data_IF_920864913013
#
_entry.id   IF_920864913013
#
_cell.length_a   1.000
_cell.length_b   1.000
_cell.length_c   1.000
_cell.angle_alpha   90.00
_cell.angle_beta   90.00
_cell.angle_gamma   90.00
#
_symmetry.space_group_name_H-M   'P 1'
#
loop_
_entity.id
_entity.type
_entity.pdbx_description
1 polymer ?
#
# COMPACT_ATOMS: atom_id res chain seq x y z
N UNK A 1 -12.16 -4.91 31.01
CA UNK A 1 -11.74 -5.70 32.27
C UNK A 1 -11.69 -7.11 32.15
N UNK A 2 -11.59 -7.76 33.04
CA UNK A 2 -10.90 -9.18 33.21
C UNK A 2 -11.99 -10.00 34.32
N UNK A 3 -13.14 -10.44 34.31
CA UNK A 3 -14.10 -11.08 34.94
C UNK A 3 -14.26 -12.23 34.75
N UNK A 4 -14.66 -13.29 36.60
CA UNK A 4 -13.83 -14.63 36.39
C UNK A 4 -15.62 -15.19 36.93
N UNK A 5 -15.67 -16.86 35.95
CA UNK A 5 -16.91 -17.45 36.70
C UNK A 5 -16.65 -17.62 38.02
N UNK A 6 -17.95 -17.45 39.16
CA UNK A 6 -17.20 -17.73 40.32
C UNK A 6 -17.59 -19.69 40.50
N UNK A 7 -18.34 -19.98 39.67
CA UNK A 7 -18.65 -21.41 39.79
C UNK A 7 -17.75 -22.51 38.94
N UNK A 8 -16.77 -22.12 38.43
CA UNK A 8 -15.74 -22.95 37.44
C UNK A 8 -14.27 -21.96 37.24
N UNK A 9 -14.04 -21.05 37.74
CA UNK A 9 -13.07 -20.37 38.12
C UNK A 9 -12.68 -19.87 36.39
N UNK A 10 -13.19 -19.81 35.52
CA UNK A 10 -12.62 -19.21 34.13
C UNK A 10 -12.72 -18.22 33.54
N UNK A 11 -12.12 -17.62 32.91
CA UNK A 11 -11.75 -16.05 33.12
C UNK A 11 -12.07 -15.85 32.04
N UNK A 12 -12.30 -14.27 31.38
CA UNK A 12 -13.13 -13.58 30.27
C UNK A 12 -12.73 -12.12 30.02
N UNK A 13 -12.12 -11.59 29.00
CA UNK A 13 -11.82 -10.71 28.78
C UNK A 13 -13.33 -9.99 28.21
N UNK A 14 -13.64 -8.65 28.67
CA UNK A 14 -14.90 -8.40 28.36
C UNK A 14 -14.80 -6.76 28.63
N UNK A 15 -15.19 -5.66 27.23
CA UNK A 15 -14.97 -4.61 27.53
C UNK A 15 -15.58 -3.84 28.46
N UNK A 16 -15.17 -3.19 29.12
CA UNK A 16 -16.15 -1.96 29.84
C UNK A 16 -17.30 -1.56 29.56
N UNK A 17 -17.63 -0.85 28.45
CA UNK A 17 -18.73 -0.62 28.01
C UNK A 17 -19.73 -1.67 27.38
N UNK A 18 -19.80 -3.41 27.60
CA UNK A 18 -20.34 -4.44 27.32
C UNK A 18 -21.21 -4.66 28.88
N UNK A 19 -20.47 -4.11 30.07
CA UNK A 19 -21.16 -4.63 31.58
C UNK A 19 -21.87 -3.02 32.26
N UNK A 20 -21.04 -1.77 31.26
CA UNK A 20 -21.87 -0.69 31.97
C UNK A 20 -21.45 -0.18 33.38
N UNK A 21 -21.65 0.95 33.77
CA UNK A 21 -21.28 1.18 34.99
C UNK A 21 -22.75 0.46 36.40
N UNK A 22 -23.50 0.08 35.77
CA UNK A 22 -24.69 0.37 36.81
C UNK A 22 -24.68 -1.61 36.68
N UNK A 23 -23.21 -1.91 35.83
CA UNK A 23 -23.45 -3.83 36.50
C UNK A 23 -24.31 -4.28 35.41
N UNK A 24 -24.16 -5.68 35.18
CA UNK A 24 -25.06 -6.40 34.44
C UNK A 24 -24.77 -7.90 34.45
N UNK A 25 -25.70 -8.27 34.52
CA UNK A 25 -25.81 -10.04 34.64
C UNK A 25 -25.16 -10.71 33.51
N UNK A 26 -24.52 -10.92 33.68
CA UNK A 26 -23.40 -12.31 33.07
C UNK A 26 -23.39 -13.72 33.04
N UNK A 27 -23.58 -14.47 31.99
CA UNK A 27 -23.30 -16.15 32.10
C UNK A 27 -22.41 -16.27 31.60
N UNK A 28 -21.78 -17.52 32.36
CA UNK A 28 -20.44 -17.84 31.95
C UNK A 28 -20.90 -19.19 30.65
N UNK A 29 -20.07 -18.74 29.19
CA UNK A 29 -19.98 -19.83 28.30
C UNK A 29 -19.05 -21.91 28.59
N UNK A 30 -19.02 -21.84 29.37
CA UNK A 30 -18.56 -22.83 29.97
C UNK A 30 -19.59 -23.63 30.57
N UNK A 31 -19.72 -23.41 32.41
CA UNK A 31 -20.75 -23.87 32.45
C UNK A 31 -22.42 -23.37 33.09
N UNK A 32 -22.41 -22.43 32.41
CA UNK A 32 -23.72 -21.32 32.11
C UNK A 32 -24.36 -21.38 32.88
N UNK A 33 -23.37 -20.79 34.14
CA UNK A 33 -23.52 -20.39 35.98
C UNK A 33 -24.01 -18.91 35.35
N UNK A 34 -25.26 -18.09 35.93
CA UNK A 34 -25.19 -16.71 36.08
C UNK A 34 -25.25 -15.92 37.51
N UNK A 35 -24.48 -14.95 37.05
CA UNK A 35 -24.13 -13.69 38.30
C UNK A 35 -24.03 -12.77 37.83
N UNK A 36 -24.31 -11.58 38.52
CA UNK A 36 -24.26 -10.14 38.50
C UNK A 36 -22.65 -9.62 38.37
N UNK A 37 -22.51 -8.70 37.86
CA UNK A 37 -20.79 -8.67 37.78
C UNK A 37 -21.14 -6.63 37.22
N UNK A 38 -20.70 -6.17 38.91
CA UNK A 38 -20.46 -4.82 38.94
C UNK A 38 -19.32 -3.88 38.01
N UNK A 39 -20.11 -2.74 37.57
CA UNK A 39 -19.57 -2.04 36.64
C UNK A 39 -18.03 -1.53 37.24
N UNK A 40 -17.45 -1.42 36.35
CA UNK A 40 -16.06 -0.48 36.77
C UNK A 40 -16.29 0.94 37.96
N UNK A 41 -15.78 0.83 39.11
CA UNK A 41 -16.21 2.40 40.11
C UNK A 41 -15.40 3.28 39.04
N UNK A 42 -16.23 4.65 38.49
CA UNK A 42 -15.74 5.79 38.12
C UNK A 42 -15.68 6.90 39.15
N UNK A 43 -14.48 6.15 39.84
CA UNK A 43 -14.03 7.73 40.69
C UNK A 43 -14.61 9.09 40.18
N UNK A 44 -16.18 9.19 40.34
CA UNK A 44 -16.47 10.56 39.80
C UNK A 44 -16.24 11.30 41.29
N UNK A 45 -15.28 10.94 42.01
CA UNK A 45 -15.79 11.45 44.01
C UNK A 45 -14.33 12.68 44.46
N UNK A 46 -13.60 13.44 43.17
CA UNK A 46 -12.85 14.51 43.38
C UNK A 46 -13.16 15.39 43.08
N UNK A 47 -14.35 16.13 43.09
CA UNK A 47 -14.37 17.50 42.41
C UNK A 47 -16.18 18.20 43.68
N UNK A 48 -16.15 17.41 44.70
CA UNK A 48 -16.60 18.53 45.55
C UNK A 48 -16.34 18.41 47.28
N UNK A 49 -16.04 19.68 47.57
CA UNK A 49 -14.91 20.53 48.36
C UNK A 49 -13.45 20.57 48.87
N UNK A 50 -13.71 21.78 47.86
CA UNK A 50 -12.63 22.88 47.45
C UNK A 50 -13.58 24.06 48.60
N UNK A 51 -13.45 24.59 49.71
CA UNK A 51 -14.26 25.49 50.49
C UNK A 51 -13.68 27.05 49.54
N UNK A 52 -14.34 27.53 48.45
CA UNK A 52 -13.99 28.69 47.27
C UNK A 52 -13.64 30.07 48.83
N UNK A 53 -12.44 30.13 48.79
CA UNK A 53 -11.96 31.38 49.45
C UNK A 53 -11.74 32.44 48.65
N UNK A 54 -13.26 33.36 48.62
CA UNK A 54 -13.47 34.38 48.64
C UNK A 54 -12.08 35.52 47.86
N UNK A 55 -12.00 36.42 47.72
CA UNK A 55 -10.63 37.37 47.73
C UNK A 55 -10.92 38.54 48.22
N UNK A 56 -10.53 38.03 49.38
CA UNK A 56 -10.50 39.14 49.67
C UNK A 56 -9.02 40.51 49.66
N UNK A 57 -9.85 41.56 49.18
CA UNK A 57 -8.86 42.97 48.86
C UNK A 57 -8.53 43.57 50.03
N UNK A 58 -7.44 43.41 50.34
CA UNK A 58 -6.77 44.69 51.23
C UNK A 58 -4.71 44.89 51.03
N UNK A 59 -4.31 45.64 50.22
CA UNK A 59 -4.05 46.92 50.39
C UNK A 59 -2.69 46.76 51.92
N UNK A 60 -1.74 46.37 51.77
CA UNK A 60 -0.87 46.84 52.62
C UNK A 60 0.50 47.25 51.39
N UNK A 61 0.69 48.97 51.22
CA UNK A 61 1.69 49.43 50.67
C UNK A 61 3.28 49.67 51.55
N UNK A 62 4.27 49.75 50.81
CA UNK A 62 5.40 50.42 51.18
C UNK A 62 6.45 49.58 51.69
N UNK A 63 7.42 49.30 51.72
CA UNK A 63 8.62 49.76 51.58
C UNK A 63 9.52 49.34 50.38
N UNK A 64 10.44 50.04 49.84
CA UNK A 64 11.83 51.03 49.45
C UNK A 64 12.58 49.97 48.65
N UNK A 65 12.33 50.91 47.47
CA UNK A 65 13.10 51.00 46.36
C UNK A 65 15.00 51.72 46.86
N UNK A 66 16.25 50.55 46.32
CA UNK A 66 17.00 51.25 45.55
C UNK A 66 17.05 50.27 44.53
N UNK A 67 17.00 50.60 43.12
CA UNK A 67 18.02 50.54 41.82
C UNK A 67 19.30 51.32 42.29
N UNK A 68 20.38 50.67 41.69
CA UNK A 68 21.56 51.48 40.27
C UNK A 68 21.80 50.08 39.67
N UNK A 69 22.05 50.50 38.32
CA UNK A 69 22.56 51.68 37.42
C UNK A 69 22.35 50.83 36.04
N UNK A 70 21.57 51.83 35.17
CA UNK A 70 22.20 50.93 33.42
C UNK A 70 23.45 51.86 33.28
N UNK A 71 24.03 50.88 32.77
CA UNK A 71 25.31 51.04 32.23
C UNK A 71 25.29 50.39 30.65
N UNK A 72 25.61 50.83 29.66
CA UNK A 72 26.20 51.20 28.47
C UNK A 72 25.92 50.03 27.25
N UNK A 73 24.94 50.23 26.34
CA UNK A 73 24.98 49.43 25.26
C UNK A 73 26.63 49.97 24.55
N UNK A 74 27.35 49.64 23.61
CA UNK A 74 28.17 49.79 22.30
C UNK A 74 27.62 48.76 21.11
N UNK A 75 26.44 49.58 20.29
CA UNK A 75 26.98 49.51 19.25
C UNK A 75 27.40 48.62 18.24
N UNK A 76 27.01 47.74 16.98
CA UNK A 76 27.28 47.62 15.45
C UNK A 76 28.93 47.09 15.54
N UNK A 77 28.84 46.06 14.94
CA UNK A 77 29.35 45.31 13.99
C UNK A 77 29.00 44.98 12.88
N UNK A 78 28.60 45.78 11.95
CA UNK A 78 28.29 44.79 10.59
C UNK A 78 28.88 43.64 9.80
N UNK A 79 28.07 43.04 9.18
CA UNK A 79 28.77 41.61 8.44
C UNK A 79 30.24 42.08 7.58
N UNK A 80 30.91 41.70 7.64
CA UNK A 80 32.34 41.63 6.57
C UNK A 80 32.21 41.15 5.33
N UNK A 81 31.40 41.25 4.26
CA UNK A 81 31.62 40.72 3.27
C UNK A 81 33.12 40.83 2.60
N UNK A 82 33.56 39.58 1.85
CA UNK A 82 34.77 39.38 1.21
C UNK A 82 35.34 38.15 1.49
N UNK A 83 35.67 37.17 -0.12
CA UNK A 83 35.74 37.40 -1.16
C UNK A 83 35.10 35.91 -2.11
N UNK A 84 35.17 36.52 -3.42
CA UNK A 84 34.78 35.94 -4.89
C UNK A 84 36.01 34.49 -4.69
N UNK A 85 34.84 33.47 -5.39
CA UNK A 85 35.48 32.82 -5.88
C UNK A 85 34.57 32.26 -7.34
N UNK A 86 34.40 33.41 -7.88
CA UNK A 86 33.71 32.56 -9.34
C UNK A 86 35.24 31.66 -10.25
N UNK A 87 34.38 30.12 -10.31
CA UNK A 87 35.05 29.73 -11.84
C UNK A 87 34.06 30.15 -12.92
N UNK A 88 34.00 30.64 -13.62
CA UNK A 88 33.57 31.19 -15.27
C UNK A 88 33.19 29.67 -16.14
N UNK A 89 32.58 29.42 -16.74
CA UNK A 89 32.39 28.13 -17.10
C UNK A 89 33.65 27.86 -18.75
N UNK A 90 34.07 26.42 -18.79
CA UNK A 90 34.99 26.14 -19.61
C UNK A 90 33.92 25.62 -21.59
N UNK A 91 33.76 26.45 -22.30
CA UNK A 91 33.48 25.97 -23.25
C UNK A 91 34.17 24.64 -24.54
N UNK A 92 33.33 24.14 -24.63
CA UNK A 92 33.48 23.56 -26.18
C UNK A 92 32.82 22.33 -26.41
N UNK A 93 31.85 22.12 -27.11
CA UNK A 93 31.03 20.94 -27.75
C UNK A 93 31.68 20.44 -29.06
N UNK A 94 32.46 19.37 -28.89
CA UNK A 94 32.46 18.67 -30.65
C UNK A 94 32.16 18.24 -31.07
N UNK A 95 31.77 18.69 -32.43
CA UNK A 95 30.74 18.36 -33.51
C UNK A 95 31.26 16.58 -33.96
N UNK A 96 30.93 15.79 -33.92
CA UNK A 96 30.30 15.14 -35.18
C UNK A 96 29.27 14.38 -35.52
N UNK A 97 28.67 14.82 -36.00
CA UNK A 97 28.38 14.66 -37.57
C UNK A 97 27.95 13.11 -37.66
N UNK A 98 26.92 12.80 -38.96
CA UNK A 98 26.42 12.30 -39.83
C UNK A 98 25.80 10.37 -39.16
N UNK A 99 24.69 10.45 -39.26
CA UNK A 99 24.16 9.84 -40.43
C UNK A 99 22.25 9.78 -40.29
N UNK A 100 21.47 10.03 -40.88
CA UNK A 100 19.90 10.25 -40.87
C UNK A 100 19.40 10.58 -42.38
N UNK A 101 18.36 10.22 -42.65
CA UNK A 101 18.06 8.64 -43.53
C UNK A 101 17.71 7.88 -44.71
N UNK A 102 18.09 7.22 -45.17
CA UNK A 102 17.48 6.73 -46.43
C UNK A 102 17.61 5.20 -47.17
N UNK A 103 16.84 4.45 -47.25
CA UNK A 103 15.37 5.02 -47.89
C UNK A 103 14.90 3.69 -48.79
N UNK A 104 13.44 3.81 -48.92
CA UNK A 104 12.73 2.69 -49.56
C UNK A 104 13.25 2.38 -50.66
N UNK A 105 12.96 0.85 -50.82
CA UNK A 105 12.11 0.48 -51.90
C UNK A 105 12.93 -1.34 -52.32
N UNK A 106 11.43 -2.11 -52.30
CA UNK A 106 11.33 -3.45 -52.35
C UNK A 106 11.85 -3.39 -54.03
N UNK A 107 12.29 -4.95 -54.80
CA UNK A 107 12.10 -5.37 -55.76
C UNK A 107 12.01 -6.89 -56.03
N UNK A 108 10.98 -7.52 -55.89
CA UNK A 108 10.60 -8.84 -56.58
C UNK A 108 10.38 -8.60 -57.41
N UNK A 109 11.39 -9.58 -58.76
CA UNK A 109 11.44 -9.77 -60.13
C UNK A 109 12.55 -10.37 -60.61
N UNK A 110 12.72 -12.11 -60.92
CA UNK A 110 12.91 -12.52 -62.08
C UNK A 110 12.35 -13.46 -62.30
N UNK A 111 11.66 -12.99 -64.03
CA UNK A 111 10.60 -13.61 -64.88
C UNK A 111 11.99 -14.09 -66.08
N UNK A 112 11.56 -15.46 -66.08
CA UNK A 112 12.09 -16.41 -67.50
C UNK A 112 11.10 -17.07 -68.37
N UNK A 113 10.81 -16.26 -69.81
CA UNK A 113 9.85 -16.71 -70.20
C UNK A 113 10.48 -18.49 -70.58
N UNK A 114 9.56 -19.25 -70.97
CA UNK A 114 9.23 -20.12 -72.24
C UNK A 114 8.26 -20.03 -72.91
N UNK A 115 8.54 -20.17 -74.35
CA UNK A 115 7.26 -20.00 -75.30
C UNK A 115 6.82 -21.28 -75.68
N UNK A 116 5.59 -21.65 -76.39
CA UNK A 116 4.73 -21.76 -77.08
C UNK A 116 5.24 -22.24 -78.72
N UNK A 117 4.90 -22.60 -79.69
CA UNK A 117 4.19 -22.88 -80.21
C UNK A 117 3.21 -24.80 -81.17
N UNK A 118 2.45 -24.61 -80.90
CA UNK A 118 1.47 -24.74 -82.12
C UNK A 118 1.79 -25.65 -83.35
N UNK A 119 1.04 -26.45 -84.25
CA UNK A 119 -0.56 -26.87 -83.96
C UNK A 119 -0.68 -27.57 -84.70
N UNK A 120 -1.94 -28.16 -84.66
CA UNK A 120 -2.50 -28.94 -86.04
C UNK A 120 -4.18 -28.82 -86.02
N UNK A 121 -4.90 -28.13 -87.03
CA UNK A 121 -6.33 -28.02 -87.25
C UNK A 121 -6.77 -29.29 -88.56
N UNK A 122 -7.68 -29.65 -88.41
CA UNK A 122 -8.42 -29.75 -89.52
C UNK A 122 -9.77 -30.74 -89.11
N UNK A 123 -11.26 -30.61 -90.07
CA UNK A 123 -12.70 -29.90 -89.61
C UNK A 123 -13.41 -30.71 -89.75
N UNK A 124 -14.84 -30.80 -89.18
CA UNK A 124 -16.05 -31.22 -89.95
C UNK A 124 -16.61 -32.05 -89.50
N UNK A 125 -17.77 -32.50 -89.59
CA UNK A 125 -19.10 -31.68 -89.43
C UNK A 125 -20.28 -31.85 -88.55
N UNK A 126 -20.97 -31.02 -87.78
CA UNK A 126 -22.42 -31.50 -87.07
C UNK A 126 -23.27 -32.64 -87.48
N UNK A 127 -24.11 -33.42 -86.74
CA UNK A 127 -24.92 -34.10 -87.32
C UNK A 127 -25.82 -33.50 -86.23
N UNK A 128 -26.90 -32.98 -86.57
CA UNK A 128 -28.55 -32.99 -86.44
C UNK A 128 -29.19 -32.92 -85.15
N UNK A 129 -29.84 -31.96 -84.74
CA UNK A 129 -30.74 -32.07 -83.44
C UNK A 129 -31.91 -33.07 -83.89
N UNK A 130 -32.12 -34.00 -83.37
CA UNK A 130 -33.32 -34.44 -83.58
C UNK A 130 -34.10 -34.43 -81.47
N UNK A 131 -34.34 -33.18 -81.99
CA UNK A 131 -35.50 -32.79 -80.63
C UNK A 131 -36.79 -34.08 -80.57
N UNK A 132 -35.91 -35.38 -79.82
CA UNK A 132 -37.24 -36.34 -79.47
C UNK A 132 -37.51 -35.60 -77.79
N UNK A 133 -38.86 -35.35 -78.05
CA UNK A 133 -39.03 -34.71 -76.78
C UNK A 133 -39.39 -35.84 -75.47
N UNK A 134 -38.39 -36.02 -74.74
CA UNK A 134 -38.71 -37.33 -73.48
C UNK A 134 -39.61 -37.18 -72.75
N UNK A 135 -40.60 -38.25 -72.57
CA UNK A 135 -42.17 -38.94 -72.36
C UNK A 135 -41.91 -38.06 -70.64
N UNK A 136 -42.85 -37.67 -70.02
CA UNK A 136 -42.47 -37.79 -68.66
C UNK A 136 -42.27 -39.06 -67.98
N UNK A 137 -40.85 -38.75 -67.59
CA UNK A 137 -40.64 -39.76 -66.31
C UNK A 137 -41.74 -39.81 -64.92
N UNK A 138 -42.24 -40.69 -64.66
CA UNK A 138 -42.64 -40.84 -63.18
C UNK A 138 -41.65 -40.43 -62.27
N UNK A 139 -41.84 -39.05 -61.57
CA UNK A 139 -40.87 -38.52 -60.54
C UNK A 139 -40.92 -39.92 -59.52
N UNK A 140 -39.29 -39.91 -59.73
CA UNK A 140 -39.06 -41.10 -58.65
C UNK A 140 -38.93 -40.34 -56.98
N UNK A 141 -40.49 -40.32 -56.77
CA UNK A 141 -40.13 -39.67 -55.25
C UNK A 141 -39.17 -40.63 -54.84
N UNK A 142 -37.93 -39.72 -54.64
CA UNK A 142 -36.94 -39.76 -53.56
C UNK A 142 -37.10 -39.66 -52.59
N UNK A 143 -37.85 -41.03 -51.61
CA UNK A 143 -37.88 -41.44 -50.47
C UNK A 143 -36.34 -41.37 -50.40
N UNK A 144 -35.67 -40.07 -49.97
CA UNK A 144 -34.49 -40.10 -48.80
C UNK A 144 -34.84 -41.29 -47.62
N UNK A 145 -34.33 -42.33 -47.77
CA UNK A 145 -34.77 -42.93 -46.41
C UNK A 145 -33.12 -42.62 -45.92
N UNK A 146 -33.36 -41.44 -45.35
CA UNK A 146 -31.42 -41.82 -44.17
C UNK A 146 -31.52 -43.10 -43.70
N UNK A 147 -31.81 -44.26 -44.19
CA UNK A 147 -31.62 -45.56 -43.51
C UNK A 147 -29.60 -45.41 -43.41
N UNK A 148 -29.53 -44.51 -42.29
CA UNK A 148 -28.05 -45.04 -41.95
C UNK A 148 -28.01 -46.79 -41.62
N UNK A 149 -27.42 -47.28 -41.99
CA UNK A 149 -27.55 -48.79 -41.97
C UNK A 149 -27.21 -49.33 -40.99
N UNK A 150 -27.79 -50.06 -40.23
CA UNK A 150 -27.66 -50.63 -38.87
C UNK A 150 -25.90 -51.10 -39.37
N UNK A 151 -25.46 -52.23 -40.29
CA UNK A 151 -24.12 -52.48 -40.29
C UNK A 151 -22.82 -51.41 -41.07
N UNK A 152 -23.32 -50.26 -40.79
CA UNK A 152 -22.31 -49.10 -41.01
C UNK A 152 -21.61 -49.12 -39.85
N UNK A 153 -20.27 -49.65 -40.10
CA UNK A 153 -19.03 -49.54 -39.62
C UNK A 153 -18.43 -48.13 -38.77
N UNK A 154 -19.57 -48.40 -37.33
CA UNK A 154 -18.59 -47.17 -36.79
C UNK A 154 -17.78 -47.41 -35.64
N UNK A 155 -16.31 -46.88 -35.84
CA UNK A 155 -15.73 -47.58 -35.36
C UNK A 155 -15.11 -47.82 -33.93
N UNK A 156 -15.48 -48.78 -33.10
CA UNK A 156 -15.27 -49.22 -31.76
C UNK A 156 -14.73 -47.78 -30.97
N UNK A 157 -13.96 -47.26 -30.93
CA UNK A 157 -13.49 -46.11 -30.42
C UNK A 157 -13.40 -44.74 -30.88
N UNK A 158 -14.51 -44.04 -30.59
CA UNK A 158 -14.10 -42.51 -30.89
C UNK A 158 -12.84 -41.83 -30.78
N UNK A 159 -12.19 -41.26 -31.85
CA UNK A 159 -11.01 -40.10 -31.78
C UNK A 159 -10.94 -39.80 -30.13
N UNK A 160 -9.43 -39.98 -29.27
CA UNK A 160 -9.10 -39.56 -28.00
C UNK A 160 -9.40 -37.89 -28.36
N UNK A 161 -10.09 -37.57 -27.32
CA UNK A 161 -9.97 -35.91 -27.31
C UNK A 161 -9.06 -34.99 -27.67
N UNK A 162 -9.43 -34.42 -28.71
CA UNK A 162 -8.07 -33.62 -28.81
C UNK A 162 -7.01 -33.15 -27.71
N UNK A 163 -6.02 -33.91 -27.54
CA UNK A 163 -5.38 -33.15 -26.36
C UNK A 163 -5.03 -31.65 -26.79
N UNK A 164 -4.73 -30.75 -27.61
CA UNK A 164 -4.69 -29.54 -27.85
C UNK A 164 -5.67 -28.58 -27.67
N UNK A 165 -6.95 -29.28 -27.32
CA UNK A 165 -8.04 -28.58 -27.12
C UNK A 165 -8.46 -28.79 -25.74
N UNK A 166 -8.26 -29.78 -25.13
CA UNK A 166 -7.92 -29.82 -23.66
C UNK A 166 -6.89 -28.73 -23.09
N UNK A 167 -5.19 -28.73 -23.21
CA UNK A 167 -4.35 -27.95 -23.12
C UNK A 167 -4.84 -26.88 -23.24
N UNK A 168 -5.37 -26.33 -24.21
CA UNK A 168 -6.19 -24.98 -24.35
C UNK A 168 -7.28 -24.11 -23.29
N UNK A 169 -8.05 -25.52 -23.34
CA UNK A 169 -9.13 -25.32 -22.40
C UNK A 169 -8.71 -25.17 -20.63
N UNK A 170 -7.80 -25.60 -20.67
CA UNK A 170 -6.60 -25.57 -19.40
C UNK A 170 -6.21 -24.54 -18.84
N UNK A 171 -5.24 -24.20 -20.41
CA UNK A 171 -4.75 -22.89 -19.99
C UNK A 171 -5.41 -21.32 -19.71
N UNK A 172 -6.44 -21.52 -21.01
CA UNK A 172 -7.75 -20.24 -20.48
C UNK A 172 -8.02 -20.39 -19.14
N UNK A 173 -8.82 -21.76 -18.91
CA UNK A 173 -8.98 -21.51 -17.15
C UNK A 173 -8.08 -21.06 -15.85
N UNK A 174 -6.82 -21.45 -16.46
CA UNK A 174 -5.87 -20.77 -15.45
C UNK A 174 -5.45 -19.53 -15.79
N UNK A 175 -5.60 -18.78 -17.17
CA UNK A 175 -5.63 -17.57 -16.72
C UNK A 175 -6.67 -16.60 -16.90
N UNK A 176 -8.08 -17.27 -16.50
CA UNK A 176 -9.31 -16.68 -15.89
C UNK A 176 -9.06 -16.85 -14.36
N UNK A 177 -8.50 -17.92 -13.89
CA UNK A 177 -8.29 -18.21 -12.31
C UNK A 177 -7.12 -16.75 -12.09
N UNK A 178 -5.91 -16.77 -12.75
CA UNK A 178 -4.55 -16.10 -12.49
C UNK A 178 -5.56 -14.13 -12.90
N UNK A 179 -6.19 -14.03 -13.56
CA UNK A 179 -6.30 -12.97 -13.78
C UNK A 179 -7.47 -12.46 -12.68
N UNK A 180 -8.37 -13.37 -12.47
CA UNK A 180 -9.33 -13.24 -10.77
C UNK A 180 -8.96 -13.21 -9.92
N UNK A 181 -7.33 -13.86 -9.68
CA UNK A 181 -6.58 -13.59 -8.13
C UNK A 181 -5.84 -12.32 -8.36
N UNK A 182 -5.46 -12.12 -9.26
CA UNK A 182 -4.97 -10.46 -9.33
C UNK A 182 -5.78 -9.60 -9.20
N UNK A 183 -7.15 -9.59 -9.63
CA UNK A 183 -8.27 -8.20 -9.74
C UNK A 183 -8.39 -8.67 -8.40
N UNK A 184 -8.47 -9.80 -7.80
CA UNK A 184 -8.82 -10.19 -5.96
C UNK A 184 -8.02 -9.57 -5.25
N UNK A 185 -6.57 -9.45 -5.43
CA UNK A 185 -5.88 -8.83 -4.39
C UNK A 185 -5.41 -7.84 -4.78
N UNK A 186 -6.12 -6.90 -5.89
CA UNK A 186 -5.66 -5.78 -6.54
C UNK A 186 -7.36 -4.99 -5.34
N UNK A 187 -8.29 -5.69 -5.71
CA UNK A 187 -9.16 -4.88 -4.76
C UNK A 187 -9.22 -4.85 -2.99
N UNK A 188 -9.02 -6.35 -2.50
CA UNK A 188 -9.22 -6.77 -1.29
C UNK A 188 -8.08 -6.76 -0.64
N UNK A 189 -6.50 -6.38 -1.42
CA UNK A 189 -5.20 -6.74 -0.54
C UNK A 189 -5.00 -7.73 -0.62
N UNK A 190 -3.88 -8.35 -0.22
CA UNK A 190 -3.04 -9.52 0.45
C UNK A 190 -3.30 -9.74 1.38
N UNK A 191 -4.29 -11.32 1.69
CA UNK A 191 -5.19 -11.59 2.99
C UNK A 191 -3.71 -11.76 4.20
N UNK A 192 -3.97 -11.47 5.37
CA UNK A 192 -2.58 -12.03 6.50
C UNK A 192 -2.16 -13.23 6.83
N UNK A 193 -2.72 -13.95 5.94
CA UNK A 193 -1.83 -15.14 6.32
C UNK A 193 -0.32 -15.37 5.67
N UNK A 194 -0.62 -14.46 4.35
CA UNK A 194 0.29 -14.86 3.10
C UNK A 194 1.64 -14.09 4.20
N UNK A 195 2.83 -14.39 3.80
CA UNK A 195 4.16 -14.21 4.90
C UNK A 195 5.15 -13.16 3.57
N UNK A 196 4.00 -12.02 3.53
CA UNK A 196 5.10 -10.68 2.85
C UNK A 196 5.27 -10.09 4.00
N UNK A 197 6.14 -8.88 3.73
CA UNK A 197 6.77 -8.44 4.83
C UNK A 197 6.34 -7.21 4.52
N UNK A 198 5.15 -6.26 5.36
CA UNK A 198 4.84 -4.83 4.88
C UNK A 198 5.85 -4.03 5.15
N UNK A 199 6.06 -3.26 4.90
CA UNK A 199 6.80 -2.21 4.84
C UNK A 199 6.53 -1.52 6.37
N UNK A 200 7.70 -1.78 7.18
CA UNK A 200 6.87 -0.83 8.73
C UNK A 200 6.51 0.55 8.33
N UNK A 201 7.18 1.19 7.85
CA UNK A 201 6.93 3.16 7.61
C UNK A 201 6.17 2.57 6.11
N UNK A 202 5.58 3.79 5.91
CA UNK A 202 5.01 5.33 5.15
C UNK A 202 6.29 4.77 4.04
N UNK A 203 5.77 5.36 3.07
CA UNK A 203 6.98 5.78 1.91
C UNK A 203 7.25 7.41 2.42
N UNK A 204 8.64 7.43 2.26
CA UNK A 204 8.97 8.91 2.30
C UNK A 204 7.85 9.71 1.90
N UNK A 205 7.80 11.25 2.50
CA UNK A 205 7.14 12.19 1.43
C UNK A 205 8.51 12.61 0.89
N UNK A 206 8.00 13.40 -0.52
CA UNK A 206 8.71 14.07 -1.09
C UNK A 206 9.57 15.56 -0.37
N UNK A 207 8.70 15.98 0.24
CA UNK A 207 8.71 17.43 0.80
C UNK A 207 9.04 17.99 2.30
N UNK A 208 8.92 15.78 2.80
CA UNK A 208 9.16 16.37 4.37
C UNK A 208 9.71 15.24 4.88
N UNK A 209 11.07 16.10 5.23
CA UNK A 209 12.13 15.66 6.01
C UNK A 209 12.38 14.91 7.47
N UNK A 210 12.48 14.02 7.89
CA UNK A 210 12.80 13.56 9.63
C UNK A 210 14.00 13.79 9.40
N UNK A 211 14.64 14.51 10.03
CA UNK A 211 15.87 14.17 11.14
C UNK A 211 16.17 14.08 12.18
N UNK A 212 16.56 12.95 12.87
CA UNK A 212 16.20 12.23 14.13
C UNK A 212 17.80 12.17 14.61
N UNK A 213 18.76 13.13 14.69
CA UNK A 213 20.13 12.35 15.09
C UNK A 213 20.28 11.74 16.31
N UNK A 214 21.47 11.04 16.11
CA UNK A 214 21.42 9.64 17.02
C UNK A 214 22.09 10.13 18.66
N UNK A 215 22.71 11.24 18.51
CA UNK A 215 23.26 12.16 19.42
C UNK A 215 22.03 12.83 20.27
N UNK A 216 20.73 12.90 20.07
CA UNK A 216 19.70 12.86 20.45
C UNK A 216 18.59 12.06 20.77
N UNK A 217 19.11 10.63 20.86
CA UNK A 217 18.38 9.71 21.19
C UNK A 217 19.23 9.47 23.00
N UNK A 218 18.19 10.05 24.02
CA UNK A 218 18.41 9.30 25.38
C UNK A 218 18.17 8.16 25.69
N UNK A 219 18.75 6.97 26.41
CA UNK A 219 18.64 6.32 26.75
C UNK A 219 18.75 5.84 28.40
N UNK A 220 17.99 5.66 29.27
CA UNK A 220 17.95 6.02 30.58
C UNK A 220 17.18 4.61 31.17
N UNK A 221 18.65 4.10 32.21
CA UNK A 221 17.32 3.03 33.28
C UNK A 221 16.90 4.11 34.04
N UNK A 222 15.36 3.40 34.25
CA UNK A 222 15.00 4.33 35.88
C UNK A 222 14.47 3.25 37.01
N UNK A 223 14.63 3.98 38.07
CA UNK A 223 14.97 2.74 38.96
C UNK A 223 13.75 2.10 39.57
N UNK A 224 13.01 2.07 38.39
CA UNK A 224 11.91 0.45 38.63
C UNK A 224 12.60 -0.54 37.82
N UNK A 225 13.50 -0.19 36.96
CA UNK A 225 14.12 -1.10 35.94
C UNK A 225 13.85 -1.23 34.41
N UNK A 226 12.74 -0.23 34.38
CA UNK A 226 12.26 0.07 32.93
C UNK A 226 13.29 0.66 31.90
N UNK A 227 13.30 0.62 30.95
CA UNK A 227 13.53 1.78 30.09
C UNK A 227 13.23 3.08 29.53
N UNK A 228 13.80 4.22 29.95
CA UNK A 228 13.20 5.40 29.18
C UNK A 228 13.65 5.72 28.04
N UNK A 229 13.09 5.88 26.83
CA UNK A 229 13.63 5.82 25.90
C UNK A 229 13.23 7.06 25.00
N UNK A 230 13.71 8.71 24.86
CA UNK A 230 13.36 9.71 24.35
C UNK A 230 14.48 10.11 22.93
N UNK A 231 13.57 10.30 22.27
CA UNK A 231 14.34 10.63 20.82
C UNK A 231 13.70 12.51 20.58
N UNK A 232 14.39 13.07 20.11
CA UNK A 232 14.41 14.58 19.80
C UNK A 232 14.78 14.78 17.96
N UNK A 233 13.72 15.22 17.52
CA UNK A 233 14.45 15.19 16.01
C UNK A 233 13.48 16.55 15.03
N UNK A 234 13.46 16.41 13.95
CA UNK A 234 13.38 17.75 13.57
C UNK A 234 12.74 17.16 12.34
N UNK A 235 11.55 18.24 11.58
CA UNK A 235 10.59 17.90 10.51
C UNK A 235 10.92 19.25 10.14
N UNK A 236 11.34 18.98 8.67
CA UNK A 236 11.40 20.27 7.63
C UNK A 236 10.43 20.49 6.45
N UNK A 237 10.43 20.84 6.22
CA UNK A 237 9.21 20.87 4.56
C UNK A 237 9.93 21.91 3.87
N UNK A 238 10.71 20.78 2.75
CA UNK A 238 11.99 20.99 1.92
C UNK A 238 10.73 21.48 0.33
N UNK A 239 9.54 21.46 0.77
CA UNK A 239 9.03 21.87 -0.59
C UNK A 239 8.44 23.39 -0.49
N UNK A 240 7.73 23.75 -1.53
CA UNK A 240 7.43 25.27 -2.24
C UNK A 240 5.58 25.24 -1.23
N UNK A 241 5.17 23.88 -1.00
CA UNK A 241 3.77 24.17 -1.19
C UNK A 241 3.30 23.81 0.58
N UNK A 242 2.33 24.17 1.54
CA UNK A 242 1.95 23.85 2.75
C UNK A 242 1.67 22.66 2.90
N UNK A 243 2.30 21.68 3.75
CA UNK A 243 2.05 19.96 3.45
C UNK A 243 1.64 19.87 4.64
N UNK A 244 0.79 18.71 4.86
CA UNK A 244 0.43 18.12 5.47
C UNK A 244 1.12 16.93 6.59
N UNK A 245 1.14 17.04 7.86
CA UNK A 245 2.41 16.21 8.88
C UNK A 245 1.87 14.88 9.13
N UNK A 246 1.73 14.02 8.26
CA UNK A 246 0.58 12.60 8.86
C UNK A 246 1.84 12.20 10.61
N UNK A 247 1.62 11.19 11.13
CA UNK A 247 2.24 10.87 12.57
C UNK A 247 3.51 10.12 11.91
N UNK A 248 3.96 9.95 12.88
CA UNK A 248 5.38 8.85 13.23
C UNK A 248 5.61 7.87 13.80
N UNK A 249 5.99 7.13 13.43
CA UNK A 249 5.67 5.86 13.87
C UNK A 249 7.32 5.28 14.42
N UNK A 250 7.40 5.45 15.66
CA UNK A 250 8.64 4.93 16.13
C UNK A 250 8.85 3.43 16.50
N UNK A 251 9.60 2.48 16.01
CA UNK A 251 9.94 1.04 16.40
C UNK A 251 11.23 0.66 16.37
N UNK A 252 10.76 0.30 18.14
CA UNK A 252 12.36 -0.31 18.30
C UNK A 252 12.87 -1.72 17.88
N UNK A 253 13.96 -2.18 17.94
CA UNK A 253 14.28 -3.61 17.13
C UNK A 253 15.21 -4.07 18.41
N UNK A 254 15.10 -5.36 18.26
CA UNK A 254 16.39 -6.24 19.18
C UNK A 254 17.57 -6.52 18.18
N UNK A 255 18.27 -7.00 18.53
CA UNK A 255 19.81 -7.00 17.70
C UNK A 255 19.72 -8.67 16.20
N UNK A 256 18.16 -8.92 16.12
CA UNK A 256 18.05 -9.32 14.75
C UNK A 256 17.03 -8.67 13.96
N UNK A 257 16.93 -7.59 14.07
CA UNK A 257 16.32 -6.58 13.62
C UNK A 257 14.68 -6.99 13.76
N UNK A 258 14.36 -7.60 14.68
CA UNK A 258 12.91 -7.89 15.04
C UNK A 258 12.42 -6.72 16.18
N UNK A 259 10.60 -6.43 15.48
CA UNK A 259 10.36 -5.37 16.17
C UNK A 259 9.88 -5.55 17.08
N UNK A 260 10.41 -5.16 18.40
CA UNK A 260 9.95 -5.88 20.07
C UNK A 260 8.78 -4.54 20.66
N UNK A 261 8.80 -3.74 20.44
CA UNK A 261 8.36 -2.22 20.74
C UNK A 261 7.47 -1.19 19.65
N UNK A 262 6.65 -0.87 19.42
CA UNK A 262 6.21 0.43 18.62
C UNK A 262 5.65 1.47 19.27
N UNK A 263 5.23 2.74 19.11
CA UNK A 263 4.17 3.19 19.61
C UNK A 263 3.99 4.81 18.23
N UNK A 264 3.13 5.14 18.36
CA UNK A 264 2.70 6.70 17.40
C UNK A 264 3.03 8.10 18.53
N UNK A 265 3.71 9.09 17.62
CA UNK A 265 4.04 10.15 17.84
C UNK A 265 3.33 11.14 16.55
N UNK A 266 2.25 11.61 17.20
CA UNK A 266 1.34 12.44 16.84
C UNK A 266 2.19 13.98 16.66
N UNK A 267 1.89 14.73 15.79
CA UNK A 267 3.21 16.01 16.03
C UNK A 267 1.91 17.11 16.44
N UNK A 268 2.59 17.91 16.91
CA UNK A 268 2.01 18.95 17.72
C UNK A 268 1.14 20.19 16.24
N UNK A 269 2.00 20.23 15.37
CA UNK A 269 1.37 20.82 14.24
C UNK A 269 1.07 19.88 13.06
N UNK A 270 -0.22 19.63 12.74
CA UNK A 270 -0.58 18.94 11.37
C UNK A 270 -0.33 19.52 10.16
N UNK A 271 0.45 21.05 9.80
CA UNK A 271 0.73 21.59 9.10
C UNK A 271 1.99 22.39 8.86
N UNK A 272 3.07 22.47 7.77
CA UNK A 272 3.76 22.85 7.97
C UNK A 272 3.76 23.59 6.75
N UNK A 273 4.43 24.95 6.50
CA UNK A 273 4.57 25.86 5.40
C UNK A 273 5.18 25.55 5.01
N UNK A 274 6.10 26.06 3.37
CA UNK A 274 7.00 25.89 2.76
C UNK A 274 8.50 26.31 3.67
N UNK A 275 9.27 25.69 3.77
CA UNK A 275 10.51 26.00 4.78
C UNK A 275 10.07 25.71 6.53
N UNK A 276 9.57 25.52 6.57
CA UNK A 276 9.20 25.56 7.99
C UNK A 276 9.63 24.53 9.14
N UNK A 277 9.90 24.77 9.84
CA UNK A 277 10.52 23.42 10.73
C UNK A 277 10.05 23.43 12.09
N UNK A 278 9.81 22.14 12.33
CA UNK A 278 9.14 21.41 13.72
C UNK A 278 10.17 20.92 14.55
N UNK A 279 10.32 20.93 15.59
CA UNK A 279 10.71 20.44 16.98
C UNK A 279 9.81 19.32 17.21
N UNK A 280 10.20 18.11 17.28
CA UNK A 280 9.78 16.94 18.12
C UNK A 280 10.52 16.66 19.02
N UNK A 281 10.45 16.29 20.53
CA UNK A 281 10.53 16.13 21.69
C UNK A 281 9.21 15.06 22.59
N UNK A 282 9.62 13.50 21.48
CA UNK A 282 8.68 12.61 22.67
C UNK A 282 9.80 11.65 23.22
N UNK A 283 8.61 11.41 24.38
CA UNK A 283 9.83 9.95 25.53
C UNK A 283 8.35 9.23 26.04
N UNK A 284 8.94 8.02 25.94
CA UNK A 284 7.90 6.87 26.31
C UNK A 284 8.98 5.67 27.49
N UNK A 285 8.01 5.96 28.38
CA UNK A 285 8.63 4.81 29.41
C UNK A 285 8.17 3.09 28.99
N UNK A 286 8.90 2.64 30.32
CA UNK A 286 8.23 0.82 30.04
C UNK A 286 9.23 0.38 28.54
N UNK A 287 9.83 1.11 27.99
CA UNK A 287 11.06 0.43 27.00
C UNK A 287 11.32 -0.91 27.33
N UNK A 288 11.08 -2.41 26.52
CA UNK A 288 11.92 -3.46 26.98
C UNK A 288 13.19 -3.62 26.65
N UNK A 289 14.09 -4.20 27.90
CA UNK A 289 15.62 -3.89 27.45
C UNK A 289 16.15 -4.70 26.25
N UNK A 290 15.34 -5.82 25.71
CA UNK A 290 15.78 -6.25 23.88
C UNK A 290 15.57 -5.18 23.29
N UNK A 291 15.04 -3.94 22.90
CA UNK A 291 15.53 -3.00 22.53
C UNK A 291 16.33 -2.35 22.41
N UNK A 292 17.12 -2.29 21.16
CA UNK A 292 18.69 -2.27 21.06
C UNK A 292 18.48 -0.82 20.16
N UNK A 293 17.97 -0.95 18.99
CA UNK A 293 17.77 -0.02 17.80
C UNK A 293 16.43 0.47 17.66
N UNK A 294 16.59 2.28 18.04
CA UNK A 294 14.92 3.09 17.40
C UNK A 294 15.43 3.18 15.96
N UNK A 295 14.50 2.63 15.07
CA UNK A 295 14.17 3.03 13.65
C UNK A 295 12.72 4.60 13.94
N UNK A 296 12.97 5.26 13.27
CA UNK A 296 11.82 6.43 13.15
C UNK A 296 11.42 6.51 11.72
N UNK A 297 10.18 6.23 11.08
CA UNK A 297 9.64 6.99 10.10
C UNK A 297 8.22 7.43 9.99
N UNK A 298 7.50 7.11 9.08
CA UNK A 298 6.16 7.77 8.74
C UNK A 298 5.63 6.57 9.37
N UNK A 299 4.64 6.91 10.09
CA UNK A 299 3.35 5.70 10.39
C UNK A 299 2.50 5.45 8.47
N UNK A 300 2.48 4.07 8.45
CA UNK A 300 1.76 3.60 7.21
C UNK A 300 -0.27 4.04 7.51
N UNK A 301 -0.44 4.84 6.85
CA UNK A 301 -2.33 4.95 6.38
C UNK A 301 -2.94 3.93 6.57
#
# INVERSE_FOLDING_TARGET
MIIACPACSTKYVVPDTAIGVDGRTVRCAKCRHSWHQDGPELDLGEYQDTPAKEPETDQQAAKETPAPEREAMPEAAKPGFTNTHVPEPKSAPAQTEVTQPESNVSVEQERTDTAKPEEDNFPAPPPTVVETEPQPQPEPKTFYYDETSQFDYEPPFRSRRNPLKIWTAAAAFFAFVALGTVVAVSYYGLPDWMPVKKPTFAVAQPDLVLDFPADQQDRRTLPDGSEYFGASGTITNTGRETRNVPSILVVMRDERNSPVYQWEVVPPQSTLAPGESLTINEAVTSVPKRAKVAEIGWKPS
#
